data_IF_500863764374
#
_entry.id   IF_500863764374
#
_cell.length_a   1.000
_cell.length_b   1.000
_cell.length_c   1.000
_cell.angle_alpha   90.00
_cell.angle_beta   90.00
_cell.angle_gamma   90.00
#
_symmetry.space_group_name_H-M   'P 1'
#
loop_
_entity.id
_entity.type
_entity.pdbx_description
1 polymer ?
#
# COMPACT_ATOMS: atom_id res chain seq x y z
N UNK A 1 16.63 13.34 -23.49
CA UNK A 1 15.68 14.07 -22.84
C UNK A 1 16.82 14.64 -21.65
N UNK A 2 17.32 13.79 -20.78
CA UNK A 2 17.44 14.28 -19.83
C UNK A 2 19.43 15.26 -20.10
N UNK A 3 19.64 15.49 -20.73
CA UNK A 3 20.97 16.10 -20.87
C UNK A 3 20.02 17.26 -21.82
N UNK A 4 18.54 17.60 -22.39
CA UNK A 4 18.20 18.84 -22.43
C UNK A 4 17.90 19.42 -21.42
N UNK A 5 17.70 18.55 -20.36
CA UNK A 5 16.94 19.11 -19.04
C UNK A 5 18.20 19.88 -18.27
N UNK A 6 19.12 19.24 -18.02
CA UNK A 6 19.92 19.38 -17.48
C UNK A 6 20.62 20.68 -17.86
N UNK A 7 20.39 21.31 -19.12
CA UNK A 7 20.95 22.36 -20.04
C UNK A 7 19.64 23.47 -19.74
N UNK A 8 18.79 23.21 -19.70
CA UNK A 8 17.14 24.50 -19.52
C UNK A 8 17.37 24.39 -18.01
N UNK A 9 18.09 23.64 -16.94
CA UNK A 9 17.90 23.94 -15.77
C UNK A 9 18.81 24.97 -15.34
N UNK A 10 20.24 24.97 -15.95
CA UNK A 10 21.35 25.85 -16.11
C UNK A 10 20.92 27.15 -16.21
N UNK A 11 20.33 27.09 -17.81
CA UNK A 11 20.24 28.57 -17.70
C UNK A 11 19.22 29.18 -16.88
N UNK A 12 18.37 28.56 -16.24
CA UNK A 12 17.05 29.09 -15.55
C UNK A 12 17.92 28.95 -13.97
N UNK A 13 19.39 29.21 -13.50
CA UNK A 13 19.70 29.73 -12.68
C UNK A 13 19.94 28.78 -11.29
N UNK A 14 19.23 27.55 -12.10
CA UNK A 14 19.83 26.55 -11.15
C UNK A 14 21.48 25.81 -10.80
N UNK A 15 21.70 25.37 -10.16
CA UNK A 15 23.59 25.28 -9.57
C UNK A 15 23.26 23.88 -9.25
N UNK A 16 24.00 23.03 -10.25
CA UNK A 16 24.32 21.50 -9.83
C UNK A 16 25.16 21.12 -8.53
N UNK A 17 23.86 20.08 -7.88
CA UNK A 17 25.24 19.11 -7.22
C UNK A 17 25.60 18.29 -7.38
N UNK A 18 27.37 18.13 -7.06
CA UNK A 18 28.02 16.61 -8.20
C UNK A 18 27.18 15.07 -7.35
N UNK A 19 26.45 14.33 -7.52
CA UNK A 19 26.16 13.41 -6.80
C UNK A 19 27.06 11.85 -7.26
N UNK A 20 27.27 11.06 -7.09
CA UNK A 20 28.32 10.04 -7.64
C UNK A 20 27.64 9.01 -7.93
N UNK A 21 26.21 8.91 -8.13
CA UNK A 21 25.67 8.08 -8.46
C UNK A 21 24.71 8.17 -9.59
N UNK A 22 24.73 6.63 -10.30
CA UNK A 22 23.85 6.62 -11.72
C UNK A 22 22.64 6.68 -11.60
N UNK A 23 21.86 7.95 -13.04
CA UNK A 23 20.46 8.16 -12.54
C UNK A 23 19.88 9.55 -11.55
N UNK A 24 20.64 9.85 -11.09
CA UNK A 24 20.15 10.65 -10.14
C UNK A 24 20.79 11.73 -9.88
N UNK A 25 20.20 13.16 -10.27
CA UNK A 25 21.01 14.38 -10.39
C UNK A 25 19.99 15.76 -9.69
N UNK A 26 20.80 16.21 -8.92
CA UNK A 26 20.24 17.19 -7.74
C UNK A 26 20.90 18.75 -7.70
N UNK A 27 19.51 19.70 -8.05
CA UNK A 27 20.05 20.90 -8.70
C UNK A 27 19.39 21.87 -7.40
N UNK A 28 20.01 22.88 -7.29
CA UNK A 28 19.61 24.22 -6.02
C UNK A 28 18.98 25.21 -6.80
N UNK A 29 18.65 26.17 -6.33
CA UNK A 29 18.34 27.41 -6.21
C UNK A 29 17.99 28.06 -4.93
N UNK A 30 19.26 29.08 -4.88
CA UNK A 30 19.22 29.71 -3.37
C UNK A 30 18.34 31.08 -3.85
N UNK A 31 17.44 31.34 -3.28
CA UNK A 31 16.40 32.63 -2.90
C UNK A 31 17.03 33.05 -2.00
N UNK A 32 16.85 34.60 -0.90
CA UNK A 32 16.98 35.24 -0.17
C UNK A 32 16.51 34.20 1.36
N UNK A 33 15.26 34.13 1.10
CA UNK A 33 14.88 32.98 2.07
C UNK A 33 14.63 31.34 2.26
N UNK A 34 14.46 31.15 1.44
CA UNK A 34 14.75 29.47 1.04
C UNK A 34 15.36 28.91 -0.35
N UNK A 35 15.60 27.55 -0.01
CA UNK A 35 16.62 26.66 -1.03
C UNK A 35 15.68 25.81 -1.45
N UNK A 36 15.16 25.94 -3.16
CA UNK A 36 14.60 25.09 -3.99
C UNK A 36 15.73 24.34 -4.47
N UNK A 37 15.28 23.13 -4.17
CA UNK A 37 15.88 21.73 -4.36
C UNK A 37 14.70 20.93 -5.32
N UNK A 38 16.13 20.27 -6.71
CA UNK A 38 14.88 19.77 -7.90
C UNK A 38 15.82 18.50 -7.94
N UNK A 39 15.36 17.93 -7.49
CA UNK A 39 15.43 15.99 -7.57
C UNK A 39 15.35 15.54 -8.90
N UNK A 40 16.60 15.14 -9.79
CA UNK A 40 16.35 14.63 -11.17
C UNK A 40 16.60 13.28 -11.09
N UNK A 41 15.30 12.58 -11.36
CA UNK A 41 15.90 10.90 -11.25
C UNK A 41 14.96 10.09 -12.72
N UNK A 42 16.45 9.50 -13.27
CA UNK A 42 16.45 8.85 -14.35
C UNK A 42 15.78 7.27 -14.09
N UNK A 43 14.77 7.08 -14.47
CA UNK A 43 13.62 5.58 -14.19
C UNK A 43 13.43 5.56 -15.13
N UNK A 44 13.88 4.83 -16.69
CA UNK A 44 13.49 4.53 -17.78
C UNK A 44 12.81 3.26 -17.65
N UNK A 45 12.44 2.42 -17.06
CA UNK A 45 12.09 0.66 -16.70
C UNK A 45 10.93 1.09 -15.38
N UNK A 46 11.24 2.10 -14.67
CA UNK A 46 10.42 2.19 -13.55
C UNK A 46 10.35 1.37 -12.40
N UNK A 47 11.81 0.72 -12.35
CA UNK A 47 11.96 -0.34 -11.18
C UNK A 47 13.30 -0.18 -10.54
N UNK A 48 13.82 1.31 -10.49
CA UNK A 48 15.19 1.74 -10.38
C UNK A 48 15.35 2.30 -9.03
N UNK A 49 14.29 2.81 -8.33
CA UNK A 49 13.55 2.98 -6.81
C UNK A 49 12.43 2.17 -6.81
N UNK A 50 12.37 1.56 -5.02
CA UNK A 50 11.16 1.31 -4.62
C UNK A 50 10.36 2.72 -3.86
N UNK A 51 9.12 2.31 -3.40
CA UNK A 51 8.57 3.42 -2.91
C UNK A 51 9.36 4.18 -1.41
N UNK A 52 10.20 2.96 -0.77
CA UNK A 52 10.54 2.92 0.26
C UNK A 52 12.15 3.73 0.33
N UNK A 53 12.96 3.10 -0.81
CA UNK A 53 14.04 3.98 -1.31
C UNK A 53 13.73 5.25 -1.33
N UNK A 54 12.86 5.67 -2.75
CA UNK A 54 12.92 6.77 -3.21
C UNK A 54 12.42 8.10 -1.76
N UNK A 55 11.70 7.98 -1.00
CA UNK A 55 11.19 8.44 0.36
C UNK A 55 12.25 8.80 1.28
N UNK A 56 12.89 7.30 1.40
CA UNK A 56 13.88 8.05 2.50
C UNK A 56 14.91 8.90 1.83
N UNK A 57 15.49 8.59 0.57
CA UNK A 57 16.58 9.05 -0.47
C UNK A 57 15.74 10.74 -0.26
N UNK A 58 14.81 10.64 -0.15
CA UNK A 58 14.37 12.53 -0.32
C UNK A 58 14.19 12.95 1.06
N UNK A 59 14.04 11.91 2.02
CA UNK A 59 14.01 12.58 3.43
C UNK A 59 15.64 12.27 4.22
N UNK A 60 16.39 11.94 3.28
CA UNK A 60 18.31 12.49 3.81
C UNK A 60 18.03 13.43 3.62
N UNK A 61 18.42 13.30 1.93
CA UNK A 61 18.38 14.84 1.40
C UNK A 61 18.01 16.27 1.92
N UNK A 62 16.88 15.69 2.22
CA UNK A 62 16.25 17.47 3.17
C UNK A 62 17.01 17.52 4.24
N UNK A 63 17.11 16.44 5.02
CA UNK A 63 17.67 16.46 6.34
C UNK A 63 19.31 16.94 6.58
N UNK A 64 19.95 16.04 5.53
CA UNK A 64 21.52 16.93 5.87
C UNK A 64 21.47 18.48 4.79
N UNK A 65 20.67 18.68 4.72
CA UNK A 65 20.45 20.24 3.75
C UNK A 65 20.29 20.92 5.21
N UNK A 66 19.14 20.66 5.79
CA UNK A 66 18.71 21.54 6.76
C UNK A 66 19.79 21.41 7.79
N UNK A 67 20.30 20.44 7.75
CA UNK A 67 21.21 20.67 8.82
C UNK A 67 22.54 21.55 8.87
N UNK A 68 22.35 22.05 7.29
CA UNK A 68 23.71 23.01 6.91
C UNK A 68 23.41 24.13 6.96
N UNK A 69 21.98 24.43 6.74
CA UNK A 69 21.43 25.71 6.13
C UNK A 69 20.69 26.60 6.92
N UNK A 70 20.21 27.69 7.94
CA UNK A 70 19.45 28.45 8.23
C UNK A 70 18.13 28.80 7.47
N UNK A 71 18.14 27.88 6.24
CA UNK A 71 16.85 28.13 5.42
C UNK A 71 15.83 27.10 5.38
N UNK A 72 14.89 27.88 5.04
CA UNK A 72 13.47 26.82 4.52
C UNK A 72 13.77 26.25 3.39
N UNK A 73 14.07 24.29 3.04
CA UNK A 73 14.00 23.93 1.93
C UNK A 73 12.83 23.46 1.56
N UNK A 74 12.54 23.58 0.36
CA UNK A 74 11.72 22.84 -0.71
C UNK A 74 11.95 21.94 -1.55
N UNK A 75 11.66 20.64 -1.55
CA UNK A 75 12.22 19.47 -2.34
C UNK A 75 11.13 19.42 -3.07
N UNK A 76 11.39 19.26 -4.67
CA UNK A 76 10.47 18.70 -5.75
C UNK A 76 11.36 17.54 -7.06
N UNK A 77 10.91 16.74 -6.50
CA UNK A 77 11.65 15.50 -7.62
C UNK A 77 10.47 15.46 -8.96
N UNK A 78 11.46 15.60 -10.20
CA UNK A 78 11.44 14.85 -11.67
C UNK A 78 11.68 13.76 -12.17
N UNK A 79 10.63 13.21 -12.35
CA UNK A 79 11.09 11.78 -13.11
C UNK A 79 10.95 11.30 -14.21
N UNK A 80 12.12 11.23 -14.42
CA UNK A 80 12.23 10.92 -16.40
C UNK A 80 11.95 8.86 -16.07
N UNK A 81 10.66 8.57 -17.32
CA UNK A 81 10.20 7.19 -17.49
C UNK A 81 9.79 7.29 -18.69
N UNK A 82 9.96 5.90 -19.12
CA UNK A 82 8.78 5.40 -20.38
C UNK A 82 7.96 4.61 -19.57
N UNK A 83 8.01 4.00 -18.13
CA UNK A 83 7.32 3.29 -17.26
C UNK A 83 6.57 3.93 -16.40
N UNK A 84 5.26 5.06 -16.67
CA UNK A 84 4.49 6.45 -16.17
C UNK A 84 4.15 5.18 -14.95
N UNK A 85 3.38 4.19 -15.11
CA UNK A 85 2.39 3.71 -14.35
C UNK A 85 3.14 3.48 -12.92
N UNK A 86 4.59 2.80 -13.22
CA UNK A 86 5.48 2.23 -12.50
C UNK A 86 5.75 3.59 -11.71
N UNK A 87 5.83 4.85 -11.44
CA UNK A 87 6.72 5.53 -10.88
C UNK A 87 5.52 6.30 -10.39
N UNK A 88 4.62 6.37 -10.79
CA UNK A 88 3.40 6.68 -10.23
C UNK A 88 2.65 5.88 -8.90
N UNK A 89 3.25 4.72 -9.24
CA UNK A 89 2.79 4.01 -7.86
C UNK A 89 4.17 4.04 -6.60
N UNK A 90 5.41 4.66 -7.18
CA UNK A 90 6.66 4.76 -6.43
C UNK A 90 6.38 6.21 -5.84
N UNK A 91 5.88 6.89 -6.18
CA UNK A 91 5.29 8.34 -6.08
C UNK A 91 4.26 8.72 -6.09
N UNK A 92 3.14 7.62 -5.30
CA UNK A 92 1.62 8.66 -5.06
C UNK A 92 1.46 8.73 -4.26
N UNK A 93 2.89 9.26 -2.63
CA UNK A 93 1.83 10.15 -1.61
C UNK A 93 3.00 11.38 -1.30
N UNK A 94 3.62 11.62 -2.59
CA UNK A 94 4.20 12.71 -2.78
C UNK A 94 3.42 13.51 -3.77
N UNK A 95 3.35 14.59 -3.18
CA UNK A 95 2.70 15.91 -3.78
C UNK A 95 3.79 16.58 -4.42
N UNK A 96 4.90 16.42 -4.04
CA UNK A 96 6.22 17.11 -4.93
C UNK A 96 6.41 16.81 -5.68
N UNK A 97 6.14 16.02 -6.59
CA UNK A 97 6.76 15.49 -7.97
C UNK A 97 6.20 15.80 -8.91
N UNK A 98 6.73 15.50 -10.15
CA UNK A 98 6.15 15.20 -11.71
C UNK A 98 6.71 14.30 -12.58
N UNK A 99 5.80 13.82 -13.24
CA UNK A 99 6.70 12.68 -14.06
C UNK A 99 6.58 13.45 -15.65
N UNK A 100 8.14 12.98 -16.43
CA UNK A 100 8.05 13.44 -17.35
C UNK A 100 8.05 11.69 -18.17
N UNK A 101 7.15 11.05 -18.86
CA UNK A 101 6.69 10.53 -19.89
C UNK A 101 7.47 10.61 -20.97
N UNK A 102 8.96 9.91 -21.03
CA UNK A 102 9.93 9.79 -22.28
C UNK A 102 9.41 9.19 -23.45
N UNK A 103 7.94 8.38 -23.34
CA UNK A 103 7.49 7.53 -24.85
C UNK A 103 6.86 8.90 -25.51
N UNK A 104 5.95 9.67 -24.75
CA UNK A 104 5.19 10.74 -24.93
C UNK A 104 5.74 12.36 -25.07
N UNK A 105 6.75 12.55 -24.45
CA UNK A 105 7.30 13.71 -24.17
C UNK A 105 6.03 15.06 -24.00
N UNK A 106 5.76 14.10 -22.49
CA UNK A 106 4.63 14.94 -21.72
C UNK A 106 5.04 14.95 -20.52
N UNK A 107 4.73 16.06 -19.74
CA UNK A 107 4.72 16.13 -18.78
C UNK A 107 3.37 15.97 -17.99
N UNK A 108 3.48 14.93 -16.73
CA UNK A 108 2.31 14.86 -15.93
C UNK A 108 2.34 14.74 -14.66
N UNK A 109 0.96 15.44 -14.21
CA UNK A 109 0.69 16.17 -13.12
C UNK A 109 -0.81 15.44 -12.56
N UNK A 110 -0.46 15.05 -11.58
CA UNK A 110 -1.79 14.23 -11.04
C UNK A 110 -2.74 15.52 -9.79
N UNK A 111 -4.11 15.13 -9.48
CA UNK A 111 -4.30 16.21 -8.76
C UNK A 111 -4.22 16.43 -7.59
N UNK A 112 -3.00 15.56 -6.61
CA UNK A 112 -2.16 15.66 -5.57
C UNK A 112 -1.08 16.75 -5.39
N UNK A 113 -0.40 17.47 -6.71
CA UNK A 113 0.69 17.55 -7.19
C UNK A 113 0.77 18.90 -7.27
N UNK A 114 2.27 19.90 -6.82
CA UNK A 114 2.01 21.02 -6.84
C UNK A 114 2.25 21.65 -8.15
N UNK A 115 1.03 22.04 -8.26
CA UNK A 115 0.78 22.60 -10.15
C UNK A 115 2.00 23.68 -11.15
N UNK A 116 2.61 24.44 -9.74
CA UNK A 116 4.47 24.92 -10.61
C UNK A 116 5.10 24.87 -9.77
N UNK A 117 6.20 24.51 -9.90
CA UNK A 117 7.56 24.46 -9.29
C UNK A 117 8.37 25.56 -9.45
N UNK A 118 8.87 27.14 -9.31
CA UNK A 118 9.72 28.06 -9.17
C UNK A 118 9.44 28.43 -10.91
N UNK A 119 8.25 28.09 -11.31
CA UNK A 119 7.99 28.91 -12.47
C UNK A 119 8.35 28.27 -13.59
N UNK A 120 9.14 26.76 -13.64
CA UNK A 120 9.80 25.91 -14.37
C UNK A 120 8.73 25.10 -15.56
N UNK A 121 7.25 25.02 -15.00
CA UNK A 121 6.74 24.66 -15.56
C UNK A 121 6.50 24.80 -17.19
N UNK A 122 6.12 25.81 -17.31
CA UNK A 122 5.61 26.22 -19.16
C UNK A 122 7.17 26.29 -19.79
N UNK A 123 8.19 25.95 -19.73
CA UNK A 123 9.85 26.15 -20.09
C UNK A 123 9.87 24.55 -19.80
N UNK A 124 9.46 23.26 -19.50
CA UNK A 124 9.35 22.57 -19.56
C UNK A 124 8.77 21.59 -20.43
N UNK A 125 7.32 22.07 -20.00
CA UNK A 125 5.61 21.96 -21.32
C UNK A 125 6.55 22.24 -22.58
N UNK A 126 7.50 23.30 -22.89
CA UNK A 126 7.86 24.17 -23.82
C UNK A 126 9.07 22.75 -24.62
N UNK A 127 9.97 22.56 -23.52
CA UNK A 127 11.11 22.10 -23.65
C UNK A 127 10.82 20.80 -24.33
N UNK A 128 9.53 19.83 -23.64
CA UNK A 128 9.13 18.77 -23.92
C UNK A 128 8.44 18.59 -25.65
N UNK A 129 7.48 19.49 -25.69
CA UNK A 129 7.44 19.66 -27.21
C UNK A 129 7.81 19.85 -28.48
N UNK A 130 9.21 20.63 -28.18
CA UNK A 130 10.54 20.52 -28.90
C UNK A 130 11.14 19.29 -28.89
N UNK A 131 10.79 18.26 -28.22
CA UNK A 131 11.94 17.42 -28.03
C UNK A 131 11.02 16.09 -28.66
N UNK A 132 9.86 16.28 -28.47
CA UNK A 132 8.64 15.30 -29.57
C UNK A 132 9.29 14.70 -31.01
N UNK A 133 9.56 13.65 -31.54
CA UNK A 133 9.39 13.57 -32.68
C UNK A 133 8.85 13.94 -33.75
N UNK A 134 7.19 13.93 -32.82
CA UNK A 134 6.37 14.17 -33.91
C UNK A 134 6.05 16.16 -33.59
N UNK A 135 6.92 17.32 -33.64
CA UNK A 135 6.91 18.36 -33.14
C UNK A 135 7.17 18.79 -34.95
N UNK A 136 6.27 19.00 -35.59
CA UNK A 136 6.04 19.92 -36.58
C UNK A 136 6.03 21.25 -36.56
N UNK A 137 7.61 22.12 -36.45
CA UNK A 137 6.98 23.68 -36.67
C UNK A 137 6.10 23.96 -37.99
N UNK A 138 5.16 24.29 -37.24
CA UNK A 138 3.79 25.44 -38.08
C UNK A 138 4.95 26.48 -37.49
N UNK A 139 5.17 26.98 -37.85
CA UNK A 139 5.67 28.36 -37.60
C UNK A 139 4.90 29.23 -39.28
N UNK A 140 3.77 29.10 -38.69
CA UNK A 140 2.64 30.33 -39.50
C UNK A 140 1.58 30.44 -38.96
N UNK A 141 0.97 31.33 -37.98
CA UNK A 141 -0.14 32.14 -38.47
C UNK A 141 -1.36 31.28 -38.70
N UNK A 142 -2.01 31.56 -38.25
CA UNK A 142 -4.28 31.79 -38.56
C UNK A 142 -4.95 30.41 -38.99
N UNK A 143 -6.35 30.30 -38.22
CA UNK A 143 -7.80 29.59 -38.27
C UNK A 143 -7.71 28.12 -38.58
N UNK A 144 -8.65 27.81 -37.53
CA UNK A 144 -9.84 27.00 -38.38
C UNK A 144 -10.22 25.67 -38.79
N UNK A 145 -10.70 25.04 -38.28
CA UNK A 145 -11.52 23.92 -39.09
C UNK A 145 -11.52 22.53 -38.64
N UNK A 146 -12.52 21.70 -38.90
CA UNK A 146 -13.27 20.73 -38.44
C UNK A 146 -12.71 19.86 -39.69
N UNK A 147 -12.27 18.47 -39.67
CA UNK A 147 -12.97 17.42 -40.90
C UNK A 147 -11.54 16.56 -40.82
N UNK A 148 -11.75 15.01 -40.08
CA UNK A 148 -12.56 13.94 -40.87
C UNK A 148 -11.11 12.85 -41.84
N UNK A 149 -11.43 12.04 -41.23
CA UNK A 149 -11.01 11.13 -42.67
C UNK A 149 -9.60 9.67 -42.57
N UNK A 150 -10.28 8.73 -41.62
CA UNK A 150 -9.56 7.60 -42.25
C UNK A 150 -8.89 7.05 -42.90
N UNK A 151 -8.17 5.56 -42.56
CA UNK A 151 -7.23 4.66 -42.86
C UNK A 151 -5.97 4.87 -42.81
N UNK A 152 -5.00 3.69 -42.95
CA UNK A 152 -5.19 2.06 -43.10
C UNK A 152 -3.49 1.78 -42.96
N UNK A 153 -3.88 0.86 -41.78
CA UNK A 153 -2.96 -0.62 -41.93
C UNK A 153 -1.18 -0.73 -42.15
N UNK A 154 -1.11 -1.92 -41.47
CA UNK A 154 -0.08 -2.66 -41.08
C UNK A 154 0.84 -2.50 -39.76
N UNK A 155 0.51 -3.21 -38.97
CA UNK A 155 0.79 -4.79 -39.31
C UNK A 155 2.33 -5.37 -38.34
N UNK A 156 2.12 -5.98 -37.10
CA UNK A 156 3.14 -6.75 -36.34
C UNK A 156 3.06 -5.94 -34.95
N UNK A 157 3.59 -6.31 -33.69
CA UNK A 157 2.77 -8.04 -33.64
C UNK A 157 3.14 -7.42 -31.49
N UNK A 158 1.67 -8.97 -31.57
CA UNK A 158 1.26 -8.84 -30.09
C UNK A 158 1.53 -9.81 -29.35
N UNK A 159 2.06 -9.57 -27.66
CA UNK A 159 1.86 -9.89 -27.15
C UNK A 159 1.34 -9.17 -25.79
N UNK A 160 0.23 -9.63 -25.19
CA UNK A 160 -0.58 -10.79 -25.18
C UNK A 160 -2.51 -10.14 -24.26
N UNK A 161 -3.13 -10.64 -25.28
CA UNK A 161 -4.38 -10.48 -24.89
C UNK A 161 -5.03 -10.95 -23.48
N UNK A 162 -6.20 -10.77 -23.26
CA UNK A 162 -7.20 -10.99 -22.19
C UNK A 162 -7.70 -12.61 -22.37
N UNK A 163 -7.59 -13.21 -20.97
CA UNK A 163 -7.60 -15.11 -21.22
C UNK A 163 -9.44 -15.31 -21.37
N UNK A 164 -10.11 -15.70 -22.64
CA UNK A 164 -11.27 -15.96 -22.68
C UNK A 164 -11.61 -17.50 -22.09
N UNK A 165 -12.93 -17.58 -22.25
CA UNK A 165 -13.30 -19.13 -22.05
C UNK A 165 -13.41 -19.48 -23.12
N UNK A 166 -13.89 -21.21 -23.92
CA UNK A 166 -14.25 -21.51 -24.45
C UNK A 166 -15.63 -20.57 -26.02
N UNK A 167 -16.30 -20.23 -24.59
CA UNK A 167 -17.73 -19.42 -25.19
C UNK A 167 -17.56 -17.82 -25.58
N UNK A 168 -16.44 -17.65 -25.74
CA UNK A 168 -15.97 -16.02 -26.01
C UNK A 168 -16.56 -14.87 -24.86
N UNK A 169 -17.35 -15.36 -23.94
CA UNK A 169 -17.71 -14.26 -22.58
C UNK A 169 -16.34 -13.82 -22.29
N UNK A 170 -15.60 -12.55 -22.05
CA UNK A 170 -14.80 -11.95 -21.64
C UNK A 170 -15.46 -12.61 -20.12
N UNK A 171 -14.34 -12.86 -18.99
CA UNK A 171 -14.27 -12.99 -17.99
C UNK A 171 -13.71 -11.57 -17.14
N UNK A 172 -15.02 -10.79 -16.32
CA UNK A 172 -14.60 -9.98 -15.91
C UNK A 172 -13.14 -9.68 -15.35
N UNK A 173 -12.55 -8.95 -15.07
CA UNK A 173 -11.25 -8.22 -14.62
C UNK A 173 -11.90 -8.19 -13.14
N UNK A 174 -12.48 -9.10 -12.80
CA UNK A 174 -12.65 -8.36 -11.31
C UNK A 174 -11.56 -9.42 -10.23
N UNK A 175 -11.06 -8.64 -9.40
CA UNK A 175 -11.61 -7.47 -8.82
C UNK A 175 -10.08 -6.66 -7.65
N UNK A 176 -10.52 -5.71 -7.82
CA UNK A 176 -9.50 -4.62 -6.76
C UNK A 176 -10.31 -5.26 -5.43
N UNK A 177 -9.43 -5.69 -4.30
CA UNK A 177 -9.59 -6.13 -3.02
C UNK A 177 -10.28 -7.00 -2.69
N UNK A 178 -9.77 -8.17 -1.75
CA UNK A 178 -10.56 -9.10 -1.12
C UNK A 178 -11.99 -8.81 -0.86
N UNK A 179 -13.23 -9.43 -1.08
CA UNK A 179 -14.54 -8.97 -1.10
C UNK A 179 -14.60 -8.80 0.59
N UNK A 180 -14.10 -10.09 0.78
CA UNK A 180 -14.32 -10.51 2.60
C UNK A 180 -13.78 -9.88 3.71
N UNK A 181 -12.20 -9.36 3.17
CA UNK A 181 -11.10 -8.43 3.78
C UNK A 181 -11.49 -7.27 4.02
N UNK A 182 -12.31 -6.78 3.00
CA UNK A 182 -12.26 -5.35 2.76
C UNK A 182 -13.92 -5.04 3.44
N UNK A 183 -14.46 -6.11 3.74
CA UNK A 183 -15.79 -5.46 4.52
C UNK A 183 -15.72 -6.10 5.91
N UNK A 184 -15.27 -7.16 6.22
CA UNK A 184 -14.26 -6.76 7.59
C UNK A 184 -13.44 -5.74 8.04
N UNK A 185 -12.29 -4.47 6.85
CA UNK A 185 -12.21 -3.55 7.40
C UNK A 185 -12.72 -2.95 7.73
N UNK A 186 -13.58 -2.41 6.46
CA UNK A 186 -14.66 -1.34 6.54
C UNK A 186 -15.31 -1.42 7.62
N UNK A 187 -16.10 -2.62 8.51
CA UNK A 187 -16.98 -2.90 9.73
C UNK A 187 -16.13 -2.62 10.88
N UNK A 188 -15.09 -2.77 10.93
CA UNK A 188 -13.93 -2.68 12.26
C UNK A 188 -13.57 -0.99 12.24
N UNK A 189 -13.61 -0.41 10.70
CA UNK A 189 -13.40 1.29 10.68
C UNK A 189 -14.98 2.02 11.14
N UNK A 190 -15.67 1.27 10.51
CA UNK A 190 -17.24 1.88 10.94
C UNK A 190 -17.98 1.52 12.59
N UNK A 191 -17.53 0.42 12.82
CA UNK A 191 -17.94 0.12 14.60
C UNK A 191 -16.81 1.23 15.45
N UNK A 192 -15.64 1.62 15.27
CA UNK A 192 -14.47 2.50 15.63
C UNK A 192 -15.54 4.29 15.39
N UNK A 193 -15.89 4.23 14.11
CA UNK A 193 -16.21 5.52 13.91
C UNK A 193 -17.74 5.79 14.64
N UNK A 194 -18.40 4.46 15.37
CA UNK A 194 -19.85 4.57 15.72
C UNK A 194 -19.44 4.67 17.12
N UNK A 195 -18.44 4.22 17.58
CA UNK A 195 -18.33 4.07 19.40
C UNK A 195 -17.69 5.45 19.70
N UNK A 196 -16.71 5.75 19.09
CA UNK A 196 -15.91 7.05 18.87
C UNK A 196 -17.07 8.31 19.17
N UNK A 197 -18.42 8.19 18.03
CA UNK A 197 -19.06 9.38 18.08
C UNK A 197 -20.35 9.40 19.47
N UNK A 198 -20.39 8.10 19.53
CA UNK A 198 -21.52 8.00 20.18
C UNK A 198 -20.86 8.00 21.89
N UNK A 199 -20.10 7.62 22.29
CA UNK A 199 -19.40 7.39 23.58
C UNK A 199 -18.89 8.67 24.21
N UNK A 200 -19.09 9.90 23.60
CA UNK A 200 -18.43 11.08 24.51
C UNK A 200 -17.35 10.91 25.15
N UNK A 201 -15.97 10.30 24.58
CA UNK A 201 -14.98 9.93 25.52
C UNK A 201 -15.19 8.56 26.21
N UNK A 202 -13.83 7.91 25.60
CA UNK A 202 -13.18 6.62 26.16
C UNK A 202 -13.21 5.94 27.47
N UNK A 203 -14.62 5.92 27.93
CA UNK A 203 -14.66 5.60 29.51
C UNK A 203 -15.14 3.63 29.30
N UNK A 204 -14.39 2.70 30.35
CA UNK A 204 -14.26 1.63 30.48
C UNK A 204 -15.58 0.49 30.08
N UNK A 205 -16.83 1.84 30.50
CA UNK A 205 -18.04 1.41 30.66
C UNK A 205 -18.47 1.35 29.11
N UNK A 206 -17.96 2.11 28.62
CA UNK A 206 -18.04 2.58 26.83
C UNK A 206 -17.88 0.97 26.21
N UNK A 207 -16.76 0.29 26.46
CA UNK A 207 -16.23 -0.20 25.96
C UNK A 207 -16.79 -2.22 26.38
N UNK A 208 -17.89 -2.51 27.94
CA UNK A 208 -18.38 -3.44 28.28
C UNK A 208 -19.49 -3.45 27.93
N UNK A 209 -20.08 -2.14 27.67
CA UNK A 209 -21.44 -2.04 26.90
C UNK A 209 -21.76 -2.35 25.36
N UNK A 210 -20.47 -2.20 24.59
CA UNK A 210 -20.23 -2.04 23.88
C UNK A 210 -19.85 -3.43 22.84
N UNK A 211 -19.89 -4.27 23.94
CA UNK A 211 -19.61 -5.74 23.84
C UNK A 211 -18.12 -6.25 23.71
N UNK A 212 -17.47 -5.91 24.62
CA UNK A 212 -15.88 -5.92 24.80
C UNK A 212 -15.99 -7.08 25.59
N UNK A 213 -15.21 -8.15 25.45
CA UNK A 213 -14.67 -9.57 26.28
C UNK A 213 -14.58 -9.45 27.33
N UNK A 214 -14.92 -10.01 28.05
CA UNK A 214 -14.96 -9.70 29.63
C UNK A 214 -15.65 -11.27 30.15
N UNK A 215 -14.55 -11.96 31.10
CA UNK A 215 -14.72 -13.81 31.05
C UNK A 215 -16.12 -13.60 32.56
N UNK A 216 -16.33 -13.27 33.11
CA UNK A 216 -17.25 -13.20 33.97
C UNK A 216 -18.24 -12.29 33.68
N UNK A 217 -18.73 -11.59 32.56
CA UNK A 217 -20.29 -11.25 31.31
C UNK A 217 -19.99 -13.28 30.61
N UNK A 218 -19.13 -13.57 30.59
CA UNK A 218 -19.58 -14.67 29.78
C UNK A 218 -19.67 -15.56 30.45
N UNK A 219 -18.82 -16.37 31.66
CA UNK A 219 -19.29 -17.36 32.43
C UNK A 219 -20.07 -17.23 33.54
N UNK A 220 -20.73 -16.13 33.84
CA UNK A 220 -21.81 -15.91 35.08
C UNK A 220 -23.35 -15.55 34.26
N UNK A 221 -22.90 -14.91 33.08
CA UNK A 221 -23.95 -14.14 32.98
C UNK A 221 -24.57 -14.92 31.15
N UNK A 222 -23.80 -16.14 30.75
CA UNK A 222 -23.92 -16.32 29.51
C UNK A 222 -23.82 -15.27 28.22
N UNK A 223 -23.03 -14.54 28.25
CA UNK A 223 -23.22 -13.35 27.22
C UNK A 223 -21.64 -13.95 26.01
N UNK A 224 -22.36 -15.50 25.49
CA UNK A 224 -20.99 -15.35 24.62
C UNK A 224 -21.33 -14.46 23.64
N UNK A 225 -21.96 -14.01 22.74
CA UNK A 225 -21.69 -13.20 21.92
C UNK A 225 -20.09 -12.10 22.30
N UNK A 226 -19.95 -11.84 23.09
CA UNK A 226 -18.84 -11.26 23.96
C UNK A 226 -17.23 -12.38 22.83
N UNK A 227 -17.42 -13.05 22.42
CA UNK A 227 -16.43 -14.14 21.43
C UNK A 227 -16.41 -13.66 20.46
N UNK A 228 -17.01 -13.40 19.66
CA UNK A 228 -17.57 -12.07 18.57
C UNK A 228 -17.03 -10.74 18.70
N UNK A 229 -18.04 -10.08 19.15
CA UNK A 229 -18.20 -8.52 19.19
C UNK A 229 -16.48 -7.68 19.48
N UNK A 230 -15.95 -8.18 20.36
CA UNK A 230 -14.63 -7.93 20.44
C UNK A 230 -13.68 -7.64 19.78
N UNK A 231 -14.14 -8.52 19.11
CA UNK A 231 -12.76 -8.44 17.47
C UNK A 231 -12.95 -7.19 16.80
N UNK A 232 -14.46 -6.39 17.06
CA UNK A 232 -14.47 -5.37 16.18
C UNK A 232 -14.68 -4.12 17.14
N UNK A 233 -13.72 -4.47 18.19
CA UNK A 233 -13.30 -2.93 18.99
C UNK A 233 -12.34 -2.45 19.22
N UNK A 234 -11.88 -1.36 19.54
CA UNK A 234 -10.58 -1.04 19.39
C UNK A 234 -10.38 0.38 20.58
N UNK A 235 -9.47 0.20 20.81
CA UNK A 235 -9.07 0.89 22.44
C UNK A 235 -8.33 2.46 21.74
N UNK A 236 -8.55 2.33 20.54
CA UNK A 236 -7.98 3.96 19.94
C UNK A 236 -7.01 3.78 18.61
N UNK A 237 -7.07 5.18 17.79
CA UNK A 237 -6.58 5.09 16.21
C UNK A 237 -5.80 4.46 16.13
N UNK A 238 -4.68 4.46 17.32
CA UNK A 238 -3.10 3.66 16.57
C UNK A 238 -3.91 1.83 16.47
N UNK A 239 -4.14 1.28 17.17
CA UNK A 239 -4.66 0.23 17.62
C UNK A 239 -5.41 -0.36 16.74
N UNK A 240 -6.43 0.58 15.74
CA UNK A 240 -7.40 0.62 14.64
C UNK A 240 -6.27 0.31 13.26
N UNK A 241 -5.60 1.63 13.39
CA UNK A 241 -4.53 1.42 12.10
C UNK A 241 -4.04 0.34 12.14
N UNK A 242 -2.91 -0.05 13.24
CA UNK A 242 -2.20 -0.94 12.84
C UNK A 242 -2.70 -2.15 12.89
N UNK A 243 -4.10 -2.73 13.17
CA UNK A 243 -5.10 -3.59 12.44
C UNK A 243 -5.59 -3.77 11.47
N UNK A 244 -5.75 -2.84 10.84
CA UNK A 244 -6.42 -2.30 9.43
C UNK A 244 -5.53 -2.77 8.21
N UNK A 245 -3.98 -2.30 8.47
CA UNK A 245 -2.67 -2.11 7.83
C UNK A 245 -2.83 -3.82 7.68
N UNK A 246 -2.61 -4.47 8.75
CA UNK A 246 -2.26 -6.11 8.70
C UNK A 246 -3.26 -7.00 8.03
N UNK A 247 -4.71 -6.25 8.19
CA UNK A 247 -5.86 -7.14 7.32
C UNK A 247 -5.75 -6.13 6.12
N UNK A 248 -5.29 -5.57 5.47
CA UNK A 248 -5.36 -4.38 3.93
C UNK A 248 -4.00 -5.44 3.33
N UNK A 249 -3.21 -6.18 4.38
CA UNK A 249 -1.99 -6.60 3.02
C UNK A 249 -2.31 -8.12 3.54
N UNK A 250 -2.17 -8.74 4.92
CA UNK A 250 -1.78 -9.99 4.83
C UNK A 250 -3.51 -10.59 4.89
N UNK A 251 -4.38 -9.88 5.41
CA UNK A 251 -5.55 -10.75 4.94
C UNK A 251 -6.05 -10.52 3.66
N UNK A 252 -6.18 -10.24 3.37
CA UNK A 252 -6.81 -9.86 1.34
C UNK A 252 -5.33 -10.92 0.63
N UNK A 253 -4.04 -11.37 1.26
CA UNK A 253 -3.05 -12.22 0.32
C UNK A 253 -3.89 -13.62 1.28
N UNK A 254 -4.34 -13.77 2.37
CA UNK A 254 -5.00 -14.85 2.60
C UNK A 254 -6.15 -15.07 2.30
N UNK A 255 -6.94 -14.45 1.99
CA UNK A 255 -8.36 -14.79 1.28
C UNK A 255 -8.03 -14.61 -0.43
N UNK A 256 -7.14 -14.14 -0.87
CA UNK A 256 -6.63 -14.77 -2.64
C UNK A 256 -5.92 -16.70 -2.41
N UNK A 257 -4.99 -16.32 -1.28
CA UNK A 257 -4.73 -17.87 -1.31
C UNK A 257 -5.63 -18.86 -0.93
N UNK A 258 -6.63 -18.94 -0.15
CA UNK A 258 -7.53 -19.64 0.77
C UNK A 258 -9.40 -19.57 -0.13
N UNK A 259 -9.20 -18.31 -0.39
CA UNK A 259 -11.08 -18.19 -1.34
C UNK A 259 -11.73 -17.90 0.16
N UNK A 260 -12.42 -17.35 -0.14
CA UNK A 260 -13.31 -16.18 0.64
C UNK A 260 -13.62 -16.61 2.13
N UNK A 261 -14.38 -18.28 1.62
CA UNK A 261 -15.19 -18.81 3.04
C UNK A 261 -14.21 -19.20 3.61
N UNK A 262 -13.14 -19.51 3.20
CA UNK A 262 -12.02 -19.92 3.89
C UNK A 262 -11.11 -19.33 4.82
N UNK A 263 -11.23 -18.16 4.29
CA UNK A 263 -10.71 -16.67 4.94
C UNK A 263 -11.61 -16.41 6.53
N UNK A 264 -13.08 -16.19 5.58
CA UNK A 264 -13.73 -16.05 7.28
C UNK A 264 -13.70 -16.67 8.19
N UNK A 265 -13.69 -18.42 7.65
CA UNK A 265 -13.41 -19.15 9.03
C UNK A 265 -12.03 -18.98 9.96
N UNK A 266 -11.11 -19.01 9.51
CA UNK A 266 -10.25 -18.61 9.49
C UNK A 266 -9.67 -17.28 11.02
N UNK A 267 -10.23 -16.39 10.08
CA UNK A 267 -10.50 -15.16 10.99
C UNK A 267 -11.25 -15.66 11.99
N UNK A 268 -12.33 -15.86 11.75
CA UNK A 268 -13.51 -16.19 13.46
C UNK A 268 -13.12 -16.91 13.92
N UNK A 269 -12.95 -17.87 13.34
CA UNK A 269 -12.23 -19.10 14.07
C UNK A 269 -11.07 -18.58 15.56
N UNK A 270 -9.88 -18.18 14.57
CA UNK A 270 -8.98 -17.74 15.10
C UNK A 270 -9.27 -16.75 16.17
N UNK A 271 -10.54 -15.64 16.11
CA UNK A 271 -10.49 -15.14 17.02
C UNK A 271 -11.21 -15.62 17.99
N UNK A 272 -12.34 -16.64 17.96
CA UNK A 272 -12.94 -17.23 18.73
C UNK A 272 -11.77 -18.01 19.92
N UNK A 273 -10.88 -18.62 19.13
CA UNK A 273 -9.89 -19.46 19.95
C UNK A 273 -9.12 -18.14 21.11
N UNK A 274 -8.61 -17.00 20.53
CA UNK A 274 -8.13 -16.06 20.79
C UNK A 274 -8.96 -15.38 22.08
N UNK A 275 -10.21 -15.28 21.85
CA UNK A 275 -10.76 -14.80 22.87
C UNK A 275 -10.73 -16.22 24.17
N UNK A 276 -11.22 -17.19 23.73
CA UNK A 276 -11.36 -18.12 24.78
C UNK A 276 -9.73 -18.20 25.25
N UNK A 277 -8.71 -18.10 24.71
CA UNK A 277 -7.45 -18.49 25.47
C UNK A 277 -6.52 -17.17 26.42
N UNK A 278 -7.63 -16.26 26.03
CA UNK A 278 -7.76 -14.99 27.04
C UNK A 278 -8.27 -14.87 28.28
N UNK A 279 -9.37 -15.60 27.63
CA UNK A 279 -10.81 -15.57 28.87
C UNK A 279 -10.06 -16.81 29.86
N UNK A 280 -9.56 -17.61 29.50
CA UNK A 280 -8.46 -18.92 30.05
C UNK A 280 -7.45 -18.36 30.72
N UNK A 281 -6.50 -17.36 30.11
CA UNK A 281 -5.73 -17.14 31.07
C UNK A 281 -5.96 -15.90 32.45
N UNK A 282 -6.96 -14.76 31.85
CA UNK A 282 -7.39 -14.49 33.08
C UNK A 282 -8.42 -14.82 34.39
N UNK A 283 -9.07 -15.60 33.87
CA UNK A 283 -10.04 -16.57 34.67
C UNK A 283 -8.77 -16.95 35.78
N UNK A 284 -7.71 -18.16 35.24
CA UNK A 284 -6.63 -18.96 35.87
C UNK A 284 -5.30 -17.78 36.89
N UNK A 285 -5.37 -16.47 36.11
CA UNK A 285 -5.29 -15.50 36.93
C UNK A 285 -5.92 -14.72 37.76
N UNK A 286 -7.22 -15.05 38.07
CA UNK A 286 -8.21 -14.21 38.41
C UNK A 286 -8.09 -12.61 38.30
N UNK A 287 -7.97 -12.12 36.91
CA UNK A 287 -7.96 -10.82 36.38
C UNK A 287 -8.66 -10.41 35.85
N UNK A 288 -9.66 -9.65 36.44
CA UNK A 288 -11.10 -8.65 35.29
C UNK A 288 -10.52 -7.91 35.02
N UNK A 289 -9.94 -8.12 33.28
CA UNK A 289 -9.63 -7.47 32.36
C UNK A 289 -10.09 -7.35 31.34
N UNK A 290 -10.53 -6.24 30.35
CA UNK A 290 -11.49 -6.26 29.62
C UNK A 290 -10.67 -6.20 28.22
N UNK A 291 -10.52 -7.37 27.11
CA UNK A 291 -10.40 -7.11 25.74
C UNK A 291 -11.10 -7.48 24.76
N UNK A 292 -10.16 -6.17 24.02
CA UNK A 292 -10.52 -5.36 22.61
C UNK A 292 -9.96 -6.10 22.15
N UNK A 293 -10.06 -5.61 20.18
CA UNK A 293 -9.15 -5.78 19.26
C UNK A 293 -9.46 -6.90 18.32
N UNK A 294 -8.95 -6.44 16.97
CA UNK A 294 -9.46 -7.70 15.90
C UNK A 294 -8.06 -8.36 16.53
N UNK A 295 -7.14 -7.96 16.83
CA UNK A 295 -5.78 -8.69 17.11
C UNK A 295 -5.40 -10.05 16.81
N UNK A 296 -6.23 -10.75 17.90
CA UNK A 296 -6.40 -12.37 18.16
C UNK A 296 -6.50 -12.37 16.84
N UNK A 297 -7.60 -12.22 16.14
CA UNK A 297 -8.14 -12.59 14.80
C UNK A 297 -6.59 -12.48 13.44
N UNK A 298 -6.15 -11.61 13.63
CA UNK A 298 -5.07 -10.57 12.75
C UNK A 298 -4.11 -12.30 13.20
N UNK A 299 -3.54 -12.33 14.58
CA UNK A 299 -2.67 -12.75 14.43
C UNK A 299 -2.93 -14.67 13.93
N UNK A 300 -4.37 -15.43 14.00
CA UNK A 300 -4.51 -15.83 13.39
C UNK A 300 -4.24 -16.14 11.30
N UNK A 301 -4.94 -15.35 11.04
CA UNK A 301 -4.69 -14.55 9.75
C UNK A 301 -3.03 -14.59 9.14
N UNK A 302 -2.27 -14.04 10.28
CA UNK A 302 -0.58 -14.32 10.06
C UNK A 302 -0.13 -15.78 10.37
N UNK A 303 -0.77 -16.66 11.36
CA UNK A 303 -0.57 -17.79 11.23
C UNK A 303 -0.79 -18.58 9.96
N UNK A 304 -1.98 -18.66 9.95
CA UNK A 304 -2.26 -19.07 8.63
C UNK A 304 -1.85 -18.78 7.34
N UNK A 305 -1.43 -17.66 7.14
CA UNK A 305 -0.21 -17.06 5.96
C UNK A 305 0.78 -17.85 6.13
N UNK A 306 1.66 -18.02 7.20
CA UNK A 306 3.07 -18.68 7.65
C UNK A 306 2.76 -20.22 7.20
N UNK A 307 1.44 -20.87 7.71
CA UNK A 307 1.50 -22.05 6.84
C UNK A 307 1.44 -21.73 5.32
N UNK A 308 0.14 -21.30 4.77
CA UNK A 308 0.63 -21.62 3.13
C UNK A 308 1.79 -20.67 2.85
N UNK A 309 2.07 -20.25 3.02
CA UNK A 309 3.99 -19.66 2.76
C UNK A 309 5.01 -21.38 2.58
N UNK A 310 4.66 -21.54 4.13
CA UNK A 310 5.87 -22.24 4.31
C UNK A 310 5.12 -24.22 3.05
N UNK A 311 3.99 -24.48 3.29
CA UNK A 311 3.64 -25.27 2.46
C UNK A 311 3.46 -25.22 0.94
N UNK A 312 3.49 -24.01 0.64
CA UNK A 312 4.21 -23.91 -1.08
C UNK A 312 5.32 -23.89 -1.37
N UNK A 313 6.20 -24.24 -0.54
CA UNK A 313 7.86 -23.70 -0.49
C UNK A 313 8.50 -22.33 -0.83
N UNK A 314 7.26 -21.29 -0.55
CA UNK A 314 7.77 -19.81 -0.72
C UNK A 314 7.45 -19.61 -2.20
N UNK A 315 6.69 -19.90 -2.98
CA UNK A 315 6.14 -19.66 -3.98
C UNK A 315 4.81 -19.49 -4.16
N UNK A 316 3.75 -18.44 -4.23
CA UNK A 316 2.68 -18.01 -3.95
C UNK A 316 2.81 -17.34 -5.43
N UNK A 317 1.80 -17.60 -6.39
CA UNK A 317 1.64 -16.53 -7.54
C UNK A 317 1.52 -15.52 -7.63
N UNK A 318 2.10 -14.66 -8.18
CA UNK A 318 2.47 -13.15 -8.47
C UNK A 318 2.72 -12.38 -7.03
N UNK A 319 3.25 -12.84 -6.19
CA UNK A 319 3.68 -12.50 -4.72
C UNK A 319 4.95 -12.51 -4.16
N UNK A 320 5.96 -11.98 -3.85
CA UNK A 320 6.91 -11.55 -3.12
C UNK A 320 7.13 -12.32 -2.02
N UNK A 321 7.23 -13.88 -2.03
CA UNK A 321 7.20 -14.52 -0.67
C UNK A 321 7.99 -14.27 0.36
N UNK A 322 9.47 -13.56 -0.01
CA UNK A 322 10.23 -13.03 0.99
C UNK A 322 9.69 -11.89 1.81
N UNK A 323 8.77 -11.00 1.04
CA UNK A 323 8.54 -9.93 1.87
C UNK A 323 7.17 -10.39 2.58
N UNK A 324 6.66 -11.03 2.20
CA UNK A 324 5.22 -11.79 3.16
C UNK A 324 6.01 -12.85 4.63
N UNK A 325 6.98 -13.34 4.46
CA UNK A 325 7.55 -13.79 5.13
C UNK A 325 8.00 -13.01 6.06
N UNK A 326 8.65 -11.65 5.81
CA UNK A 326 9.71 -10.13 6.83
C UNK A 326 8.40 -9.79 7.40
N UNK A 327 7.14 -9.34 6.78
CA UNK A 327 6.00 -8.86 7.14
C UNK A 327 5.22 -9.93 8.41
N UNK A 328 5.28 -11.31 8.31
CA UNK A 328 4.98 -12.28 8.90
C UNK A 328 5.69 -11.46 10.30
N UNK A 329 6.87 -12.15 10.22
CA UNK A 329 7.91 -11.63 11.16
C UNK A 329 7.55 -10.69 12.10
N UNK A 330 7.55 -9.32 12.09
CA UNK A 330 7.68 -8.40 11.94
C UNK A 330 6.40 -8.02 13.01
N UNK A 331 5.27 -8.29 12.29
CA UNK A 331 3.76 -8.28 12.83
C UNK A 331 3.76 -9.09 14.14
N UNK A 332 4.32 -10.46 14.23
CA UNK A 332 4.89 -11.31 14.97
C UNK A 332 5.45 -10.72 16.39
N UNK A 333 6.62 -9.90 16.04
CA UNK A 333 7.60 -9.31 16.71
C UNK A 333 6.60 -8.47 17.67
N UNK A 334 6.46 -7.21 16.39
CA UNK A 334 5.35 -6.63 17.20
C UNK A 334 4.36 -6.68 18.45
N UNK A 335 3.57 -7.35 18.20
CA UNK A 335 2.52 -7.81 18.55
C UNK A 335 2.81 -8.26 19.86
N UNK A 336 3.87 -9.13 20.38
CA UNK A 336 4.19 -10.32 20.99
C UNK A 336 4.93 -9.13 22.46
N UNK A 337 5.64 -8.67 21.71
CA UNK A 337 6.66 -7.18 22.38
C UNK A 337 6.09 -6.04 22.99
N UNK A 338 4.47 -5.86 22.38
CA UNK A 338 4.05 -4.46 22.67
C UNK A 338 3.51 -4.95 24.25
N UNK A 339 3.20 -3.65 24.83
CA UNK A 339 2.97 -3.34 26.66
C UNK A 339 1.40 -3.13 26.47
N UNK A 340 0.84 -3.68 27.40
CA UNK A 340 -0.62 -3.32 27.26
C UNK A 340 -1.42 -4.06 26.59
N UNK A 341 -0.75 -5.51 25.64
CA UNK A 341 -1.54 -6.21 24.51
C UNK A 341 -1.49 -7.52 25.33
N UNK A 342 -2.99 -8.59 24.59
CA UNK A 342 -3.03 -9.36 25.11
C UNK A 342 -2.30 -11.21 24.37
N UNK A 343 -1.28 -11.04 24.99
CA UNK A 343 -0.25 -11.95 24.36
C UNK A 343 -1.46 -13.60 24.64
N UNK A 344 -1.96 -13.80 25.12
CA UNK A 344 -2.74 -15.36 25.82
C UNK A 344 -3.70 -15.00 24.65
N UNK A 345 -4.45 -13.92 24.04
CA UNK A 345 -4.79 -13.80 22.85
C UNK A 345 -4.21 -13.99 21.55
N UNK A 346 -2.91 -13.39 21.41
CA UNK A 346 -2.21 -13.64 19.79
C UNK A 346 -1.61 -15.01 20.16
N UNK A 347 -0.83 -15.43 21.34
CA UNK A 347 -0.67 -16.65 20.53
C UNK A 347 -1.81 -17.91 20.39
N UNK A 348 -2.80 -18.02 21.38
CA UNK A 348 -4.11 -18.57 20.69
C UNK A 348 -4.50 -18.17 19.16
N UNK A 349 -4.80 -17.35 19.03
CA UNK A 349 -5.11 -17.14 17.43
C UNK A 349 -3.78 -17.58 16.20
N UNK A 350 -2.84 -17.55 16.62
CA UNK A 350 -1.56 -17.88 15.66
C UNK A 350 -1.39 -19.52 15.93
N UNK A 351 -2.01 -19.93 16.91
CA UNK A 351 -1.93 -21.64 16.49
C UNK A 351 -3.30 -21.85 16.04
N UNK A 352 -4.32 -21.18 16.23
CA UNK A 352 -5.70 -21.42 15.86
C UNK A 352 -5.36 -21.59 14.24
N UNK A 353 -5.42 -20.09 14.00
CA UNK A 353 -4.73 -20.04 12.22
C UNK A 353 -3.86 -21.21 11.52
N UNK A 354 -2.71 -21.47 11.86
CA UNK A 354 -1.94 -22.48 11.66
C UNK A 354 -2.71 -23.68 11.31
N UNK A 355 -3.35 -24.30 12.30
CA UNK A 355 -4.31 -25.20 12.80
C UNK A 355 -5.17 -25.16 11.84
N UNK A 356 -6.26 -23.99 11.71
CA UNK A 356 -7.28 -23.76 10.55
C UNK A 356 -6.76 -24.12 9.21
N UNK A 357 -6.09 -23.11 8.86
CA UNK A 357 -5.05 -23.43 7.35
C UNK A 357 -4.00 -24.78 7.12
N UNK A 358 -3.92 -25.51 7.91
CA UNK A 358 -3.85 -26.63 8.07
C UNK A 358 -4.69 -27.74 7.05
N UNK A 359 -5.73 -27.34 7.89
CA UNK A 359 -7.42 -28.45 7.66
C UNK A 359 -7.64 -28.20 6.40
N UNK A 360 -7.94 -26.63 6.17
CA UNK A 360 -8.81 -26.15 5.35
C UNK A 360 -8.37 -25.33 3.99
N UNK A 361 -6.69 -25.42 3.99
CA UNK A 361 -6.04 -25.33 2.82
C UNK A 361 -6.24 -26.12 1.51
N UNK A 362 -6.32 -26.10 0.42
CA UNK A 362 -6.25 -27.00 -0.47
C UNK A 362 -5.03 -26.35 -1.38
N UNK A 363 -4.02 -27.15 -1.53
CA UNK A 363 -2.84 -26.19 -2.64
C UNK A 363 -3.68 -26.66 -3.92
N UNK A 364 -3.02 -25.84 -4.59
CA UNK A 364 -3.49 -25.42 -5.87
C UNK A 364 -2.65 -26.98 -6.50
N UNK A 365 -3.95 -27.86 -7.27
CA UNK A 365 -3.12 -28.82 -8.39
C UNK A 365 -2.24 -27.73 -9.81
N UNK A 366 -0.78 -28.41 -9.46
CA UNK A 366 -0.44 -28.11 -10.98
C UNK A 366 -1.12 -28.85 -11.80
N UNK A 367 -1.35 -27.20 -12.85
CA UNK A 367 -2.04 -27.91 -14.21
C UNK A 367 -0.90 -28.22 -14.57
N UNK A 368 -0.73 -29.87 -14.94
CA UNK A 368 0.15 -30.25 -15.83
C UNK A 368 -0.26 -29.96 -17.49
N UNK A 369 0.71 -28.74 -17.78
CA UNK A 369 1.02 -28.34 -19.10
C UNK A 369 0.67 -29.90 -20.03
N UNK A 370 -0.26 -30.25 -21.15
CA UNK A 370 -0.31 -31.02 -21.31
C UNK A 370 1.08 -30.92 -22.85
N UNK A 371 1.68 -31.18 -23.31
CA UNK A 371 2.71 -31.03 -24.31
C UNK A 371 2.35 -31.83 -25.02
N UNK A 372 1.65 -30.86 -26.05
CA UNK A 372 0.74 -31.71 -27.04
C UNK A 372 1.44 -30.40 -28.10
#
# INVERSE_FOLDING_TARGET
MIEKLKLYLTEKGYQNIRVNVHGIYLYYLNDNFKIKLLLLLDCPTGVEFTRDQYLNMKEQICHNLSAKHDKMIEVHTIFLTSATKKIRAVASDDSDCWIIDTNDYRLILYENHTSDFAGIRDGLELLLSKASPYYHTNDNSDTDDYHDGKARHGGGEEYGNPVYDNTGIKKPVSRYFSLCNTFLVATNILIFIILDFLSQRYHMESYVNGGALYWPAVKYYNQFYRLITYMFLHSGLDHLVNNMIVLLFIGDNLERATGKWRYVLIYFGSGIVAGISSMGYNMLKNINAISVGASGSIFGVVGAMAYVVAVNKGRLENISTRQIFMFVCFSLYGGLTSQGVDNAAHIGGLLAGILLAAILYKRPKKRDVERG
#
